data_IF_747566666943
#
_entry.id   IF_747566666943
#
_cell.length_a   1.000
_cell.length_b   1.000
_cell.length_c   1.000
_cell.angle_alpha   90.00
_cell.angle_beta   90.00
_cell.angle_gamma   90.00
#
_symmetry.space_group_name_H-M   'P 1'
#
loop_
_entity.id
_entity.type
_entity.pdbx_description
1 polymer ?
#
# COMPACT_ATOMS: atom_id res chain seq x y z
N UNK A 1 -27.27 1.25 16.72
CA UNK A 1 -27.14 1.19 17.57
C UNK A 1 -26.74 0.01 18.58
N UNK A 2 -24.89 0.22 19.00
CA UNK A 2 -24.41 -0.51 19.81
C UNK A 2 -25.02 -0.45 20.56
N UNK A 3 -25.80 -0.80 21.07
CA UNK A 3 -26.80 -1.17 22.73
C UNK A 3 -25.91 -1.83 23.63
N UNK A 4 -24.66 -2.88 23.58
CA UNK A 4 -23.80 -3.95 24.36
C UNK A 4 -22.79 -4.09 23.99
N UNK A 5 -21.71 -3.45 25.28
CA UNK A 5 -20.26 -3.33 24.42
C UNK A 5 -20.41 -5.08 25.12
N UNK A 6 -19.45 -5.84 23.62
CA UNK A 6 -19.20 -7.22 23.89
C UNK A 6 -18.10 -7.77 24.63
N UNK A 7 -18.18 -8.66 25.24
CA UNK A 7 -16.87 -9.01 26.14
C UNK A 7 -16.01 -10.06 25.74
N UNK A 8 -15.04 -9.88 24.57
CA UNK A 8 -13.94 -11.64 25.06
C UNK A 8 -13.58 -12.10 26.45
N UNK A 9 -14.36 -13.32 26.01
CA UNK A 9 -13.76 -14.35 27.23
C UNK A 9 -12.62 -14.98 27.19
N UNK A 10 -12.58 -15.31 25.65
CA UNK A 10 -10.98 -16.23 25.23
C UNK A 10 -10.87 -16.08 24.19
N UNK A 11 -9.49 -15.85 23.85
CA UNK A 11 -9.29 -15.71 22.55
C UNK A 11 -8.07 -16.70 22.96
N UNK A 12 -7.05 -17.21 21.04
CA UNK A 12 -6.17 -18.05 20.47
C UNK A 12 -5.47 -16.73 19.69
N UNK A 13 -4.26 -17.07 20.04
CA UNK A 13 -3.45 -16.08 18.54
C UNK A 13 -3.47 -16.91 17.61
N UNK A 14 -3.94 -16.81 16.28
CA UNK A 14 -4.49 -17.21 14.94
C UNK A 14 -2.71 -17.53 14.14
N UNK A 15 -1.73 -16.34 14.70
CA UNK A 15 -0.44 -16.77 14.07
C UNK A 15 0.20 -15.75 14.97
N UNK A 16 1.64 -16.14 15.34
CA UNK A 16 2.52 -15.41 16.12
C UNK A 16 3.59 -14.92 15.06
N UNK A 17 3.80 -13.40 15.37
CA UNK A 17 4.82 -12.58 14.67
C UNK A 17 5.78 -13.30 15.31
N UNK A 18 6.95 -13.21 14.79
CA UNK A 18 8.79 -13.42 15.21
C UNK A 18 9.31 -11.91 15.08
N UNK A 19 8.90 -11.75 14.32
CA UNK A 19 10.09 -10.37 13.78
C UNK A 19 9.61 -8.82 13.66
N UNK A 20 8.22 -9.10 13.51
CA UNK A 20 7.74 -7.17 13.05
C UNK A 20 7.58 -6.43 14.70
N UNK A 21 7.45 -7.54 15.84
CA UNK A 21 7.96 -6.90 17.15
C UNK A 21 9.30 -6.53 17.58
N UNK A 22 9.93 -7.42 16.52
CA UNK A 22 11.60 -6.94 17.72
C UNK A 22 12.00 -6.22 16.42
N UNK A 23 11.87 -5.97 15.25
CA UNK A 23 12.41 -5.50 14.24
C UNK A 23 12.39 -4.32 13.51
N UNK A 24 13.28 -3.08 13.89
CA UNK A 24 12.92 -1.68 13.40
C UNK A 24 11.98 -1.52 12.53
N UNK A 25 12.79 -1.77 11.39
CA UNK A 25 12.20 -1.66 9.87
C UNK A 25 10.52 -2.57 9.19
N UNK A 26 10.50 -3.78 10.25
CA UNK A 26 9.20 -4.13 10.13
C UNK A 26 8.26 -3.81 10.60
N UNK A 27 8.80 -3.55 12.24
CA UNK A 27 7.61 -2.87 12.61
C UNK A 27 7.02 -1.46 11.87
N UNK A 28 7.98 -0.63 11.43
CA UNK A 28 7.76 0.34 10.92
C UNK A 28 7.00 0.24 8.95
N UNK A 29 7.10 -0.55 8.50
CA UNK A 29 6.48 -0.97 7.44
C UNK A 29 4.90 -1.63 8.13
N UNK A 30 4.57 -2.17 8.87
CA UNK A 30 3.39 -2.53 9.74
C UNK A 30 2.45 -1.43 9.94
N UNK A 31 3.27 -0.07 10.67
CA UNK A 31 2.40 0.69 11.09
C UNK A 31 1.87 1.36 9.95
N UNK A 32 2.67 1.69 8.83
CA UNK A 32 2.30 2.33 7.59
C UNK A 32 1.02 1.66 7.01
N UNK A 33 1.05 -0.03 6.80
CA UNK A 33 -0.04 -0.77 6.47
C UNK A 33 -0.95 -0.81 7.63
N UNK A 34 -1.15 -0.75 8.62
CA UNK A 34 -2.06 -0.61 9.80
C UNK A 34 -3.03 0.88 9.60
N UNK A 35 -1.97 1.70 9.63
CA UNK A 35 -2.22 3.13 9.16
C UNK A 35 -3.09 3.52 7.95
N UNK A 36 -2.35 3.15 7.46
CA UNK A 36 -3.64 3.26 5.32
C UNK A 36 -5.01 2.92 5.78
N UNK A 37 -4.73 1.23 6.00
CA UNK A 37 -5.92 0.51 6.20
C UNK A 37 -6.68 0.86 7.15
N UNK A 38 -6.30 1.89 8.44
CA UNK A 38 -7.54 2.81 9.19
C UNK A 38 -8.39 3.56 8.37
N UNK A 39 -7.36 3.96 8.12
CA UNK A 39 -7.73 5.28 6.89
C UNK A 39 -8.72 4.90 6.38
N UNK A 40 -8.95 4.02 5.09
CA UNK A 40 -9.65 2.98 4.09
C UNK A 40 -10.74 2.58 4.91
N UNK A 41 -10.62 1.91 6.10
CA UNK A 41 -11.93 1.53 6.78
C UNK A 41 -12.69 2.95 7.53
N UNK A 42 -13.78 2.46 6.73
CA UNK A 42 -14.55 4.28 7.80
C UNK A 42 -15.82 3.63 8.25
N UNK A 43 -16.17 2.44 7.54
CA UNK A 43 -17.58 1.32 8.77
C UNK A 43 -17.18 0.11 8.80
N UNK A 44 -17.61 -0.64 10.00
CA UNK A 44 -17.41 -1.64 10.18
C UNK A 44 -18.17 -2.62 8.97
N UNK A 45 -17.92 -2.88 7.97
CA UNK A 45 -17.78 -3.74 6.89
C UNK A 45 -16.83 -5.55 7.02
N UNK A 46 -18.46 -6.34 6.41
CA UNK A 46 -17.83 -7.99 6.30
C UNK A 46 -16.85 -7.66 4.54
N UNK A 47 -15.89 -8.08 4.93
CA UNK A 47 -14.82 -8.04 3.51
C UNK A 47 -13.95 -9.29 3.94
N UNK A 48 -13.79 -10.66 3.52
CA UNK A 48 -13.24 -11.29 3.88
C UNK A 48 -11.96 -11.48 2.94
N UNK A 49 -12.43 -11.01 1.69
CA UNK A 49 -11.18 -10.92 0.71
C UNK A 49 -9.94 -9.61 1.68
N UNK A 50 -10.38 -9.01 1.64
CA UNK A 50 -9.63 -7.48 2.46
C UNK A 50 -8.50 -8.32 3.82
N UNK A 51 -9.76 -9.36 4.33
CA UNK A 51 -9.12 -9.69 5.87
C UNK A 51 -8.04 -10.37 5.51
N UNK A 52 -8.46 -11.66 4.21
CA UNK A 52 -7.09 -12.84 3.54
C UNK A 52 -6.16 -11.67 2.95
N UNK A 53 -6.13 -10.73 2.16
CA UNK A 53 -5.19 -10.02 1.89
C UNK A 53 -4.07 -9.47 2.80
N UNK A 54 -5.41 -9.13 3.78
CA UNK A 54 -3.88 -8.24 4.90
C UNK A 54 -3.47 -9.24 5.84
N UNK A 55 -4.03 -10.35 5.94
CA UNK A 55 -3.51 -11.23 6.60
C UNK A 55 -2.52 -12.23 6.65
N UNK A 56 -2.38 -12.34 5.15
CA UNK A 56 -1.34 -12.97 4.23
C UNK A 56 0.06 -11.97 3.76
N UNK A 57 -0.49 -10.22 3.69
CA UNK A 57 0.69 -9.57 3.65
C UNK A 57 1.08 -9.70 5.14
N UNK A 58 1.08 -9.85 6.19
CA UNK A 58 1.88 -9.71 7.30
C UNK A 58 2.11 -10.81 7.78
N UNK A 59 1.86 -11.56 7.31
CA UNK A 59 2.28 -13.10 7.89
C UNK A 59 3.85 -12.76 6.62
N UNK A 60 3.87 -12.65 5.39
CA UNK A 60 5.12 -12.45 4.29
C UNK A 60 5.87 -11.27 5.02
N UNK A 61 5.67 -9.52 5.75
CA UNK A 61 5.79 -9.18 6.22
C UNK A 61 7.12 -9.76 7.28
N UNK A 62 6.65 -10.35 8.07
CA UNK A 62 7.39 -11.05 9.64
C UNK A 62 8.30 -11.93 8.73
N UNK A 63 8.39 -12.35 7.77
CA UNK A 63 9.91 -13.56 6.90
C UNK A 63 10.40 -12.41 6.07
N UNK A 64 9.66 -11.32 5.37
CA UNK A 64 10.20 -10.75 4.41
C UNK A 64 11.61 -9.45 4.62
N UNK A 65 13.06 -9.89 3.79
CA UNK A 65 13.81 -9.25 4.35
C UNK A 65 14.54 -8.62 2.86
N UNK A 66 15.48 -7.52 2.85
CA UNK A 66 16.10 -7.45 1.65
C UNK A 66 15.03 -6.48 0.89
N UNK A 67 15.31 -6.26 -0.50
CA UNK A 67 14.21 -5.34 -1.32
C UNK A 67 12.79 -5.89 -0.70
N UNK A 68 12.68 -7.14 -0.94
CA UNK A 68 11.54 -7.56 -0.86
C UNK A 68 10.61 -6.33 0.44
N UNK A 69 11.25 -6.24 1.86
CA UNK A 69 10.64 -5.26 2.74
C UNK A 69 10.89 -4.05 2.55
N UNK A 70 11.74 -3.71 1.87
CA UNK A 70 11.54 -1.99 1.23
C UNK A 70 10.64 -1.99 0.42
N UNK A 71 10.05 -2.67 -0.58
CA UNK A 71 8.98 -3.02 -1.33
C UNK A 71 7.47 -2.75 -1.14
N UNK A 72 7.66 -3.64 0.17
CA UNK A 72 6.31 -4.08 0.69
C UNK A 72 5.14 -2.92 0.67
N UNK A 73 5.65 -1.94 1.45
CA UNK A 73 5.14 -0.82 1.66
C UNK A 73 3.99 -0.11 0.06
N UNK A 74 4.91 -0.37 -0.95
CA UNK A 74 4.41 0.56 -2.31
C UNK A 74 3.29 -1.18 -2.29
N UNK A 75 3.93 -2.32 -2.63
CA UNK A 75 3.04 -3.33 -2.82
C UNK A 75 1.39 -3.01 -2.33
N UNK A 76 1.77 -2.84 -1.36
CA UNK A 76 0.55 -3.28 -0.23
C UNK A 76 -0.37 -1.56 -1.00
N UNK A 77 0.18 -1.07 -0.57
CA UNK A 77 -0.36 0.39 -1.01
C UNK A 77 -1.00 0.21 -2.42
N UNK A 78 -0.26 0.18 -3.81
CA UNK A 78 -1.32 -0.84 -4.96
C UNK A 78 -1.80 -1.59 -5.09
N UNK A 79 -2.29 -2.71 -4.21
CA UNK A 79 -3.17 -3.41 -4.32
C UNK A 79 -4.38 -3.43 -3.51
N UNK A 80 -4.04 -2.36 -2.44
CA UNK A 80 -5.17 -2.29 -1.38
C UNK A 80 -6.54 -1.62 -2.02
N UNK A 81 -6.08 -0.86 -2.64
CA UNK A 81 -7.64 0.10 -3.26
C UNK A 81 -8.23 -0.70 -4.09
N UNK A 82 -8.11 -1.89 -4.90
CA UNK A 82 -9.22 -3.23 -5.36
C UNK A 82 -10.20 -3.07 -4.34
N UNK A 83 -9.40 -3.12 -3.31
CA UNK A 83 -10.88 -3.99 -2.18
C UNK A 83 -11.33 -2.63 -1.63
N UNK A 84 -11.09 -1.50 -1.94
CA UNK A 84 -12.33 -0.11 -1.78
C UNK A 84 -12.77 0.00 -2.99
N UNK A 85 -13.06 -0.37 -4.39
CA UNK A 85 -13.22 -0.40 -5.44
C UNK A 85 -12.77 0.97 -6.38
N UNK A 86 -11.71 1.76 -5.50
CA UNK A 86 -10.97 2.79 -6.30
C UNK A 86 -9.37 2.29 -6.86
N UNK A 87 -9.13 1.20 -7.49
CA UNK A 87 -8.02 0.44 -7.92
C UNK A 87 -7.60 1.26 -9.27
N UNK A 88 -6.02 1.16 -9.56
CA UNK A 88 -5.52 1.69 -10.47
C UNK A 88 -5.77 0.41 -11.66
N UNK A 89 -6.00 0.92 -12.70
CA UNK A 89 -6.03 0.40 -14.02
C UNK A 89 -5.15 -0.11 -14.86
N UNK A 90 -4.31 -1.17 -14.60
CA UNK A 90 -2.47 -1.43 -15.17
C UNK A 90 -3.03 -1.67 -17.01
N UNK A 91 -2.97 -0.32 -17.72
CA UNK A 91 -3.32 -0.25 -19.06
C UNK A 91 -2.02 0.61 -19.29
N UNK A 92 -0.99 0.48 -18.44
CA UNK A 92 0.57 1.25 -19.11
C UNK A 92 0.80 0.44 -20.48
N UNK A 93 1.30 1.13 -21.25
CA UNK A 93 1.79 1.18 -22.63
C UNK A 93 2.98 2.32 -22.79
N UNK A 94 3.82 1.84 -23.84
CA UNK A 94 4.84 3.18 -24.50
C UNK A 94 3.55 4.25 -25.24
N UNK A 95 2.81 4.32 -25.54
CA UNK A 95 1.75 5.21 -26.20
C UNK A 95 1.10 5.32 -24.76
N UNK A 96 0.83 5.31 -23.75
CA UNK A 96 0.06 5.76 -22.25
C UNK A 96 0.69 5.34 -21.23
N UNK A 97 1.66 6.78 -20.95
CA UNK A 97 2.87 6.28 -19.99
C UNK A 97 2.60 7.46 -19.21
N UNK A 98 1.33 8.31 -18.96
CA UNK A 98 1.18 8.82 -17.52
C UNK A 98 0.39 8.49 -16.62
N UNK A 99 0.39 7.95 -15.58
CA UNK A 99 -0.64 7.30 -14.47
C UNK A 99 -1.25 8.63 -13.91
N UNK A 100 -2.65 9.13 -14.47
CA UNK A 100 -3.37 9.96 -13.92
C UNK A 100 -3.88 9.73 -12.37
N UNK A 101 -3.49 10.22 -11.49
CA UNK A 101 -3.78 9.94 -10.07
C UNK A 101 -5.27 10.27 -9.74
N UNK A 102 -6.09 11.17 -10.72
CA UNK A 102 -7.73 11.65 -10.35
C UNK A 102 -8.28 9.86 -11.01
N UNK A 103 -8.09 9.90 -12.21
CA UNK A 103 -8.94 8.58 -12.92
C UNK A 103 -8.18 7.30 -12.48
N UNK A 104 -7.06 7.44 -11.84
CA UNK A 104 -6.60 6.05 -11.44
C UNK A 104 -6.25 5.32 -12.90
N UNK A 105 -5.86 5.52 -13.77
CA UNK A 105 -4.96 4.80 -14.99
C UNK A 105 -4.36 5.82 -15.80
N UNK A 106 -3.91 4.83 -17.27
CA UNK A 106 -2.70 5.51 -17.75
C UNK A 106 -3.73 6.02 -18.89
N UNK A 107 -2.83 7.07 -19.68
CA UNK A 107 -2.91 8.01 -20.42
C UNK A 107 -1.59 8.64 -21.36
N UNK A 108 -2.57 8.70 -22.25
CA UNK A 108 -1.73 8.80 -23.32
C UNK A 108 -1.05 10.30 -23.65
N UNK A 109 -2.07 11.55 -22.83
CA UNK A 109 -1.50 13.00 -22.99
C UNK A 109 -1.37 13.31 -21.69
N UNK A 110 -0.09 14.03 -21.09
CA UNK A 110 0.07 14.87 -19.85
C UNK A 110 -1.12 15.53 -19.72
N UNK A 111 -1.61 14.71 -18.11
CA UNK A 111 -3.42 15.63 -17.38
C UNK A 111 -2.83 17.17 -16.78
N UNK A 112 -3.84 17.81 -17.31
CA UNK A 112 -4.01 19.07 -17.25
C UNK A 112 -4.23 19.34 -15.48
N UNK A 113 -3.90 18.79 -15.02
CA UNK A 113 -3.45 18.63 -13.48
C UNK A 113 -2.27 18.51 -13.15
N UNK A 114 -1.67 18.60 -11.24
CA UNK A 114 -0.27 17.98 -10.98
C UNK A 114 -0.41 16.79 -10.48
N UNK A 115 -1.55 15.86 -10.58
CA UNK A 115 -1.75 14.34 -9.94
C UNK A 115 -1.30 13.73 -10.93
N UNK A 116 -0.63 13.39 -11.61
CA UNK A 116 0.04 12.70 -12.43
C UNK A 116 1.42 11.92 -12.20
N UNK A 117 1.75 10.83 -12.44
CA UNK A 117 2.99 10.64 -12.65
C UNK A 117 3.53 10.00 -13.99
N UNK A 118 4.92 10.06 -14.25
CA UNK A 118 5.19 9.94 -16.00
C UNK A 118 6.59 9.28 -15.71
N UNK A 119 7.12 8.88 -17.09
CA UNK A 119 8.38 8.26 -17.50
C UNK A 119 8.72 7.01 -16.22
N UNK A 120 9.63 6.68 -15.38
CA UNK A 120 10.23 5.91 -14.80
C UNK A 120 9.04 5.50 -13.93
N UNK A 121 8.70 6.27 -12.93
CA UNK A 121 7.71 6.14 -11.94
C UNK A 121 6.60 5.54 -12.59
N UNK A 122 5.58 5.77 -13.65
CA UNK A 122 5.17 5.25 -14.33
C UNK A 122 5.13 3.85 -14.55
N UNK A 123 6.00 4.42 -14.96
CA UNK A 123 6.20 2.29 -15.60
C UNK A 123 6.65 1.78 -14.30
N UNK A 124 7.15 1.53 -13.14
CA UNK A 124 7.88 1.42 -11.82
C UNK A 124 6.07 0.92 -11.30
N UNK A 125 5.08 1.81 -11.16
CA UNK A 125 3.85 1.74 -10.76
C UNK A 125 2.89 0.40 -11.12
N UNK A 126 3.55 0.16 -12.41
CA UNK A 126 2.90 -0.97 -13.53
C UNK A 126 3.39 -2.11 -13.30
N UNK A 127 4.60 -1.88 -13.22
CA UNK A 127 5.53 -3.15 -12.82
C UNK A 127 5.13 -3.70 -12.01
N UNK A 128 4.65 -3.07 -10.23
CA UNK A 128 4.17 -3.57 -8.94
C UNK A 128 3.08 -3.95 -9.28
N UNK A 129 2.03 -3.45 -9.69
CA UNK A 129 0.47 -3.49 -9.96
C UNK A 129 0.66 -5.09 -10.94
N UNK A 130 1.57 -5.56 -11.58
CA UNK A 130 2.04 -6.89 -12.25
C UNK A 130 2.56 -7.94 -11.15
N UNK A 131 3.13 -7.41 -9.68
CA UNK A 131 3.43 -8.53 -9.03
C UNK A 131 2.08 -9.26 -8.40
N UNK A 132 2.03 -10.64 -8.48
CA UNK A 132 0.71 -11.18 -7.65
C UNK A 132 1.49 -11.50 -6.38
N UNK A 133 3.01 -11.86 -6.18
CA UNK A 133 3.17 -12.33 -4.05
C UNK A 133 4.34 -11.36 -3.96
N UNK A 134 4.23 -11.12 -2.79
CA UNK A 134 5.67 -10.03 -2.74
C UNK A 134 6.68 -10.53 -2.78
N UNK A 135 6.96 -11.94 -2.54
CA UNK A 135 7.98 -12.41 -2.76
C UNK A 135 8.88 -11.99 -4.70
N UNK A 136 8.09 -11.50 -5.36
CA UNK A 136 8.62 -11.13 -6.51
C UNK A 136 8.76 -9.92 -6.68
N UNK A 137 8.99 -9.08 -5.42
CA UNK A 137 9.22 -7.87 -5.03
C UNK A 137 10.74 -7.55 -5.24
N UNK A 138 11.26 -9.12 -5.08
CA UNK A 138 12.95 -9.17 -5.11
C UNK A 138 13.78 -8.99 -6.62
N UNK A 139 13.28 -9.42 -7.60
CA UNK A 139 13.22 -8.42 -8.33
C UNK A 139 12.98 -7.34 -9.07
N UNK A 140 12.04 -6.64 -8.28
CA UNK A 140 12.16 -5.27 -8.26
C UNK A 140 13.15 -4.18 -7.88
N UNK A 141 14.56 -3.74 -8.32
CA UNK A 141 15.06 -2.72 -7.47
C UNK A 141 15.33 -1.64 -7.95
N UNK A 142 14.12 -0.72 -6.67
CA UNK A 142 14.18 0.53 -6.16
C UNK A 142 14.95 1.38 -5.75
N UNK A 143 15.84 2.20 -6.24
CA UNK A 143 16.07 3.14 -5.35
C UNK A 143 15.55 3.86 -4.39
N UNK A 144 16.21 3.86 -3.03
CA UNK A 144 15.35 4.60 -2.09
C UNK A 144 14.49 6.23 -2.09
N UNK A 145 14.85 6.97 -3.18
CA UNK A 145 14.97 8.03 -3.64
C UNK A 145 13.03 8.07 -4.04
N UNK A 146 13.61 7.34 -5.36
CA UNK A 146 11.67 6.83 -6.10
C UNK A 146 11.18 5.59 -5.23
N UNK A 147 11.43 5.13 -4.08
CA UNK A 147 10.38 4.50 -3.04
C UNK A 147 9.77 5.33 -2.25
N UNK A 148 10.56 6.49 -2.01
CA UNK A 148 9.83 7.74 -1.63
C UNK A 148 8.68 8.51 -2.23
N UNK A 149 9.28 8.80 -3.11
CA UNK A 149 8.40 9.86 -4.15
C UNK A 149 7.49 8.90 -4.72
N UNK A 150 7.09 7.53 -4.71
CA UNK A 150 6.27 7.03 -5.33
C UNK A 150 5.03 6.65 -4.16
N UNK A 151 5.62 6.65 -2.85
CA UNK A 151 4.58 6.42 -1.49
C UNK A 151 4.42 7.87 -1.05
N UNK A 152 4.61 8.90 -1.16
CA UNK A 152 3.76 10.20 -1.43
C UNK A 152 3.26 10.49 -2.76
N UNK A 153 2.99 10.00 -3.27
CA UNK A 153 2.34 10.11 -4.66
C UNK A 153 1.35 9.01 -4.30
N UNK A 154 1.32 7.80 -3.81
CA UNK A 154 0.29 7.06 -3.14
C UNK A 154 -0.43 7.68 -2.43
N UNK A 155 -0.17 8.43 -1.21
CA UNK A 155 -0.92 9.27 -0.66
C UNK A 155 -1.87 10.41 -1.11
N UNK A 156 -1.03 10.80 -1.71
CA UNK A 156 -2.29 11.80 -2.86
C UNK A 156 -3.17 11.30 -3.48
N UNK A 157 -2.75 10.02 -4.25
CA UNK A 157 -3.93 9.37 -4.64
C UNK A 157 -4.81 8.84 -3.77
N UNK A 158 -4.63 7.90 -2.55
CA UNK A 158 -5.83 7.68 -1.32
C UNK A 158 -6.61 8.79 -1.02
N UNK A 159 -5.70 9.80 -1.28
CA UNK A 159 -6.38 11.83 -0.63
C UNK A 159 -7.86 11.93 -1.69
N UNK A 160 -7.31 11.84 -3.01
CA UNK A 160 -8.64 12.17 -4.03
C UNK A 160 -9.29 11.04 -3.89
N UNK A 161 -9.44 10.16 -3.67
CA UNK A 161 -10.18 8.72 -3.85
C UNK A 161 -11.03 8.56 -2.47
N UNK A 162 -10.69 9.16 -1.05
CA UNK A 162 -11.23 8.79 0.16
C UNK A 162 -11.60 10.33 0.65
N UNK A 163 -12.75 10.09 0.60
CA UNK A 163 -12.85 11.58 2.04
C UNK A 163 -12.54 11.43 3.70
N UNK A 164 -11.70 12.95 3.95
CA UNK A 164 -11.05 12.96 4.61
C UNK A 164 -10.18 12.08 5.37
N UNK A 165 -9.33 11.65 4.26
CA UNK A 165 -8.15 10.87 4.42
C UNK A 165 -7.15 11.59 5.40
N UNK A 166 -7.06 12.72 4.94
CA UNK A 166 -5.83 13.47 5.55
C UNK A 166 -4.47 13.22 5.28
N UNK A 167 -3.34 13.27 6.31
CA UNK A 167 -1.70 12.53 5.58
C UNK A 167 -2.00 11.67 6.64
N UNK A 168 -0.59 11.07 6.70
CA UNK A 168 -0.21 9.77 7.07
C UNK A 168 0.95 10.19 8.16
N UNK A 169 0.74 9.61 9.17
CA UNK A 169 2.02 10.40 10.43
C UNK A 169 3.18 8.85 10.28
N UNK A 170 2.81 7.47 9.60
CA UNK A 170 3.79 6.48 9.68
C UNK A 170 4.71 7.05 8.54
N UNK A 171 4.40 7.54 7.42
CA UNK A 171 4.95 8.16 6.38
C UNK A 171 6.47 8.41 6.40
N UNK A 172 6.03 9.99 7.16
CA UNK A 172 7.47 10.36 7.23
C UNK A 172 9.04 9.27 8.33
N UNK A 173 7.92 8.50 9.36
CA UNK A 173 8.78 7.18 10.18
C UNK A 173 9.69 6.12 8.51
N UNK A 174 8.95 5.86 7.85
CA UNK A 174 8.71 4.56 7.57
C UNK A 174 10.12 5.54 6.12
N UNK A 175 10.07 6.58 5.76
CA UNK A 175 11.03 7.02 5.39
C UNK A 175 12.63 7.26 5.71
N UNK A 176 12.83 7.80 7.01
CA UNK A 176 13.79 7.44 7.82
C UNK A 176 14.38 5.94 8.63
N UNK A 177 13.55 5.05 8.30
CA UNK A 177 13.91 3.91 8.69
C UNK A 177 14.43 2.71 6.98
N UNK A 178 13.70 2.99 5.86
CA UNK A 178 13.60 2.22 4.82
C UNK A 178 14.59 3.07 3.95
N UNK A 179 16.10 3.63 4.24
CA UNK A 179 17.01 4.49 3.76
C UNK A 179 17.88 3.44 3.27
#
# INVERSE_FOLDING_TARGET
ELKHLNRIREFRWAALYKNIFSDVPRNAVALFMIELLSKCLKQPESNPALFHFTEDIFLQLDESSGSILANLPLFFALHLPFHFGFRIDDNYSSAANYLDLQEGSFVKEQPGHPYFLEGKQAELVSQILKVMQPYELDHIKLHHDFRRNLLFALEKYYALHIPDFGTMKSLPVLKEILN
#
